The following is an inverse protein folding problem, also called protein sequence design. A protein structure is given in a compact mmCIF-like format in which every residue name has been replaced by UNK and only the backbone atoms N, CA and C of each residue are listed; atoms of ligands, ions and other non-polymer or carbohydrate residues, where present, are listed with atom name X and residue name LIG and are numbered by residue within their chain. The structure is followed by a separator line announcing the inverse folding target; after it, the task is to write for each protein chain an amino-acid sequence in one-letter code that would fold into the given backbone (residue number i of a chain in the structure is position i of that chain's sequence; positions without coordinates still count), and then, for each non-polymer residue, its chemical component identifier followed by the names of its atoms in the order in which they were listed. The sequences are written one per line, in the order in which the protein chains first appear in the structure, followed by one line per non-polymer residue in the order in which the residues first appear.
data_IF_581930129321
#
_entry.id   IF_581930129321
#
_cell.length_a   1.000
_cell.length_b   1.000
_cell.length_c   1.000
_cell.angle_alpha   90.00
_cell.angle_beta   90.00
_cell.angle_gamma   90.00
#
_symmetry.space_group_name_H-M   'P 1'
#
loop_
_entity.id
_entity.type
_entity.pdbx_description
1 polymer ?
#
# COMPACT_ATOMS: atom_id res chain seq x y z
N UNK A 1 1.96 -0.79 -4.70
CA UNK A 1 1.44 -1.29 -2.98
C UNK A 1 1.91 -1.14 -2.29
N UNK A 2 2.02 -1.10 -0.81
CA UNK A 2 2.18 -1.33 0.58
C UNK A 2 2.98 -2.76 0.58
N UNK A 3 2.06 -3.83 -0.01
CA UNK A 3 3.13 -4.96 0.43
C UNK A 3 3.87 -5.52 -0.66
N UNK A 4 4.10 -4.68 -1.76
CA UNK A 4 5.17 -4.99 -2.96
C UNK A 4 6.66 -4.06 -2.48
N UNK A 5 6.34 -2.86 -1.50
CA UNK A 5 7.93 -1.84 -1.73
C UNK A 5 8.77 -2.65 -0.77
N UNK A 6 8.03 -3.93 0.11
CA UNK A 6 8.87 -3.56 1.32
C UNK A 6 9.09 -5.60 1.98
N UNK A 7 9.49 -5.85 2.47
CA UNK A 7 9.48 -7.53 3.25
C UNK A 7 8.71 -7.81 4.14
N UNK A 8 7.38 -7.95 4.15
CA UNK A 8 6.48 -7.74 5.13
C UNK A 8 6.70 -9.01 6.28
N UNK A 9 7.52 -10.39 6.12
CA UNK A 9 7.86 -10.98 6.93
C UNK A 9 9.48 -10.92 7.79
N UNK A 10 9.42 -9.98 7.68
CA UNK A 10 11.04 -9.22 8.75
C UNK A 10 10.27 -7.84 9.80
N UNK A 11 10.81 -8.36 11.07
CA UNK A 11 10.28 -8.27 11.90
C UNK A 11 11.21 -6.95 12.24
N UNK A 12 11.26 -5.24 12.64
CA UNK A 12 12.09 -4.36 12.61
C UNK A 12 13.10 -4.31 11.84
N UNK A 13 12.65 -4.40 10.73
CA UNK A 13 13.91 -4.31 9.56
C UNK A 13 13.10 -4.28 7.99
N UNK A 14 14.00 -3.18 7.42
CA UNK A 14 13.99 -3.09 5.91
C UNK A 14 15.24 -3.36 4.87
N UNK A 15 15.37 -4.27 4.41
CA UNK A 15 16.64 -5.06 3.42
C UNK A 15 17.85 -4.66 4.53
N UNK A 16 18.40 -3.45 4.86
CA UNK A 16 19.83 -3.35 5.49
C UNK A 16 19.71 -2.28 6.35
N UNK A 17 18.58 -1.46 6.56
CA UNK A 17 17.90 -0.82 7.62
C UNK A 17 17.28 -1.45 9.00
N UNK A 18 17.57 -1.73 10.04
CA UNK A 18 17.63 -2.40 11.05
C UNK A 18 17.41 -1.87 12.69
N UNK A 19 16.28 -2.16 13.10
CA UNK A 19 15.82 -1.18 14.17
C UNK A 19 14.17 -1.27 14.20
N UNK A 20 13.53 -0.68 15.34
CA UNK A 20 11.88 -0.72 15.54
C UNK A 20 11.38 -0.03 15.10
N UNK A 21 12.38 1.65 14.26
CA UNK A 21 11.87 2.37 13.64
C UNK A 21 11.28 1.88 12.14
N UNK A 22 11.93 0.67 11.52
CA UNK A 22 11.74 0.04 10.41
C UNK A 22 10.98 -1.40 10.75
N UNK A 23 10.12 -1.13 11.04
CA UNK A 23 9.14 -2.21 11.32
C UNK A 23 7.97 -1.56 10.44
N UNK A 24 7.54 -2.85 9.82
CA UNK A 24 6.21 -2.40 8.93
C UNK A 24 5.17 -2.27 10.06
N UNK A 25 4.01 -1.78 9.66
CA UNK A 25 2.79 -1.09 10.05
C UNK A 25 1.79 -0.59 9.38
N UNK A 26 0.62 -0.63 9.61
CA UNK A 26 -0.50 0.13 8.90
C UNK A 26 -1.37 0.39 10.00
N UNK A 27 -1.24 1.97 10.45
CA UNK A 27 -2.04 2.65 10.98
C UNK A 27 -3.63 3.08 10.58
N UNK A 28 -4.55 2.98 11.69
CA UNK A 28 -6.10 2.81 11.28
C UNK A 28 -6.28 4.57 12.16
N UNK A 29 -7.40 5.08 11.47
CA UNK A 29 -8.33 5.48 12.50
C UNK A 29 -9.29 5.57 12.71
N UNK A 30 -10.22 4.52 11.91
CA UNK A 30 -11.75 3.88 12.20
C UNK A 30 -12.27 2.41 11.92
N UNK A 31 -12.85 2.09 12.17
CA UNK A 31 -12.96 0.90 12.38
C UNK A 31 -13.12 0.12 10.95
N UNK A 32 -13.43 1.04 9.46
CA UNK A 32 -14.01 0.45 8.02
C UNK A 32 -12.10 0.56 8.00
N UNK A 33 -11.29 1.04 8.12
CA UNK A 33 -9.66 0.98 7.47
C UNK A 33 -8.80 -0.20 8.37
N UNK A 34 -9.46 -0.26 9.72
CA UNK A 34 -9.11 -1.38 10.38
C UNK A 34 -9.32 -2.79 9.52
N UNK A 35 -10.41 -3.22 9.00
CA UNK A 35 -11.20 -4.21 8.45
C UNK A 35 -10.61 -4.16 7.24
N UNK A 36 -10.55 -3.10 5.98
CA UNK A 36 -9.79 -2.74 5.26
C UNK A 36 -8.64 -3.69 5.45
N UNK A 37 -7.86 -3.05 6.10
CA UNK A 37 -6.07 -3.49 6.57
C UNK A 37 -6.10 -4.81 6.77
N UNK A 38 -6.87 -6.11 7.25
CA UNK A 38 -6.79 -7.11 7.98
C UNK A 38 -7.23 -7.67 6.70
N UNK A 39 -8.66 -7.77 5.94
CA UNK A 39 -8.90 -8.48 4.52
C UNK A 39 -7.94 -8.21 4.06
N UNK A 40 -6.85 -7.34 3.74
CA UNK A 40 -5.24 -7.30 2.69
C UNK A 40 -4.78 -8.34 3.23
N UNK A 41 -4.25 -7.79 4.76
CA UNK A 41 -3.32 -8.86 5.08
C UNK A 41 -4.04 -9.96 4.76
N UNK A 42 -5.04 -10.88 5.31
CA UNK A 42 -5.66 -12.28 5.01
C UNK A 42 -5.06 -12.80 3.07
N UNK A 43 -5.77 -11.93 2.43
CA UNK A 43 -5.02 -11.54 1.18
C UNK A 43 -3.79 -12.04 0.82
N UNK A 44 -2.58 -11.26 1.03
CA UNK A 44 -1.68 -11.23 1.17
C UNK A 44 -0.40 -12.43 1.69
N UNK A 45 -1.36 -12.84 2.99
CA UNK A 45 -0.80 -14.04 3.74
C UNK A 45 -0.70 -15.50 2.75
N UNK A 46 -1.50 -15.20 1.67
CA UNK A 46 -1.72 -16.44 0.70
C UNK A 46 -0.44 -16.71 0.05
N UNK A 47 0.06 -15.51 -0.93
CA UNK A 47 1.22 -14.76 -1.13
C UNK A 47 2.24 -15.33 -0.74
N UNK A 48 2.57 -15.68 0.78
CA UNK A 48 3.86 -15.62 1.48
C UNK A 48 3.94 -16.88 1.84
N UNK A 49 5.21 -17.57 2.31
CA UNK A 49 5.26 -19.05 2.88
C UNK A 49 5.59 -18.52 4.17
N UNK A 50 6.21 -17.55 4.63
CA UNK A 50 6.20 -16.93 5.96
C UNK A 50 5.11 -16.29 6.78
N UNK A 51 4.99 -16.26 7.84
CA UNK A 51 3.63 -15.23 8.01
C UNK A 51 4.62 -13.94 8.02
N UNK A 52 3.29 -13.53 7.62
CA UNK A 52 3.44 -11.62 7.82
C UNK A 52 3.86 -11.02 9.28
N UNK A 53 4.44 -10.48 9.65
CA UNK A 53 4.72 -9.65 10.79
C UNK A 53 4.31 -8.08 10.60
N UNK A 54 3.53 -7.61 9.98
CA UNK A 54 2.95 -6.15 9.36
C UNK A 54 2.05 -5.79 10.80
N UNK A 55 2.38 -4.92 11.72
CA UNK A 55 1.61 -4.58 12.56
C UNK A 55 0.33 -3.81 12.00
N UNK A 56 -1.30 -4.18 12.43
CA UNK A 56 -2.11 -3.05 11.92
C UNK A 56 -2.97 -3.00 13.86
N UNK A 57 -2.66 -1.43 13.64
CA UNK A 57 -2.69 -0.82 14.89
C UNK A 57 -3.56 0.45 14.50
N UNK A 58 -3.93 0.87 15.63
CA UNK A 58 -4.85 2.40 15.75
C UNK A 58 -3.56 3.49 15.77
N UNK A 59 -3.94 4.19 15.17
CA UNK A 59 -2.85 5.85 14.34
C UNK A 59 -3.01 6.58 15.86
N UNK A 60 -1.77 6.30 16.38
CA UNK A 60 -1.40 7.72 17.38
C UNK A 60 -0.84 9.00 16.90
N UNK A 61 -0.24 9.81 18.17
CA UNK A 61 0.08 11.40 17.31
C UNK A 61 1.29 11.08 16.22
N UNK A 62 1.11 11.67 15.12
CA UNK A 62 2.03 11.63 14.11
C UNK A 62 2.89 12.89 14.21
N UNK A 63 4.14 12.73 14.32
CA UNK A 63 5.01 14.17 14.38
C UNK A 63 6.25 14.13 12.96
N UNK A 64 5.46 15.49 12.40
CA UNK A 64 6.06 15.47 11.07
C UNK A 64 7.79 15.35 11.68
N UNK A 65 8.25 15.33 10.34
CA UNK A 65 9.83 14.56 10.66
C UNK A 65 10.71 16.70 9.97
N UNK A 66 11.73 16.42 10.13
CA UNK A 66 12.16 18.05 10.50
C UNK A 66 12.48 18.24 8.49
N UNK A 67 12.05 19.59 8.20
CA UNK A 67 12.08 19.94 6.70
C UNK A 67 13.33 19.64 5.76
N UNK A 68 14.49 18.79 6.05
CA UNK A 68 15.34 18.22 5.77
C UNK A 68 15.36 16.64 4.95
N UNK A 69 13.73 16.01 5.92
CA UNK A 69 13.41 14.59 5.51
C UNK A 69 12.05 15.10 4.39
N UNK A 70 11.61 16.08 4.08
CA UNK A 70 10.34 16.01 3.51
C UNK A 70 11.06 15.89 2.11
N UNK A 71 10.61 15.77 1.35
CA UNK A 71 10.59 15.45 -0.29
C UNK A 71 12.04 15.44 -0.39
N UNK A 72 12.48 14.29 0.64
CA UNK A 72 13.91 14.05 0.19
C UNK A 72 14.55 13.40 -0.63
N UNK A 73 14.30 12.84 -1.69
CA UNK A 73 14.32 12.11 -2.95
C UNK A 73 14.85 13.41 -4.08
N UNK A 74 13.55 13.74 -4.34
CA UNK A 74 13.51 15.25 -5.00
C UNK A 74 14.61 15.78 -5.20
N UNK A 75 14.92 16.44 -3.87
CA UNK A 75 15.92 17.56 -3.14
C UNK A 75 17.13 16.83 -3.69
N UNK A 76 17.59 15.56 -3.83
CA UNK A 76 18.40 15.04 -4.13
C UNK A 76 18.53 14.69 -5.61
N UNK A 77 17.50 14.75 -6.46
CA UNK A 77 17.46 14.52 -7.53
C UNK A 77 17.35 13.07 -8.13
N UNK A 78 17.00 12.00 -6.96
CA UNK A 78 16.87 10.54 -6.83
C UNK A 78 15.79 10.10 -7.53
N UNK A 79 15.84 8.69 -7.88
CA UNK A 79 13.83 8.04 -8.37
C UNK A 79 13.81 7.55 -7.50
N UNK A 80 14.77 6.33 -6.86
CA UNK A 80 14.58 5.55 -5.58
C UNK A 80 15.48 5.43 -4.85
N UNK A 81 14.96 4.89 -3.65
CA UNK A 81 16.29 4.49 -2.67
C UNK A 81 15.66 3.24 -1.85
N UNK A 82 16.01 1.92 -2.12
CA UNK A 82 15.51 0.87 -1.93
C UNK A 82 14.71 0.44 -2.81
N UNK A 83 13.60 1.47 -2.46
CA UNK A 83 12.06 0.59 -3.20
C UNK A 83 11.92 1.56 -4.30
N UNK A 84 12.19 1.03 -5.49
CA UNK A 84 11.67 1.14 -7.06
C UNK A 84 10.82 2.01 -7.34
N UNK A 85 10.83 3.48 -7.71
CA UNK A 85 9.14 3.93 -7.79
C UNK A 85 9.32 3.81 -9.30
N UNK A 86 7.80 3.05 -9.44
CA UNK A 86 7.91 2.63 -10.59
C UNK A 86 6.56 3.56 -11.60
N UNK A 87 7.05 4.63 -12.06
CA UNK A 87 6.38 6.09 -12.55
C UNK A 87 4.86 5.71 -13.51
N UNK A 88 4.88 4.09 -14.11
CA UNK A 88 4.06 4.43 -15.53
C UNK A 88 3.14 3.41 -15.34
N UNK A 89 2.73 2.89 -13.76
CA UNK A 89 1.89 1.91 -13.40
C UNK A 89 0.16 2.68 -13.25
N UNK A 90 -0.63 2.07 -13.92
CA UNK A 90 -1.96 2.85 -13.40
C UNK A 90 -2.34 2.68 -11.87
N UNK A 91 -2.60 3.50 -10.73
CA UNK A 91 -3.22 3.56 -9.86
C UNK A 91 -4.84 3.04 -10.13
N UNK A 92 -4.62 1.32 -9.44
CA UNK A 92 -6.05 1.00 -9.03
C UNK A 92 -6.49 1.54 -8.12
N UNK A 93 -7.43 2.65 -8.41
CA UNK A 93 -8.52 3.23 -7.34
C UNK A 93 -9.38 2.42 -6.73
N UNK A 94 -9.57 1.85 -5.87
CA UNK A 94 -10.40 0.96 -5.28
C UNK A 94 -11.91 1.92 -5.25
N UNK A 95 -12.25 3.16 -5.49
CA UNK A 95 -13.64 3.60 -5.80
C UNK A 95 -14.00 3.57 -6.93
N UNK A 96 -13.89 2.97 -8.44
CA UNK A 96 -15.44 3.12 -9.27
C UNK A 96 -16.35 2.59 -8.83
N UNK A 97 -17.02 4.10 -8.11
CA UNK A 97 -18.35 4.30 -8.75
C UNK A 97 -18.70 4.57 -9.93
N UNK A 98 -19.18 3.47 -10.12
CA UNK A 98 -19.92 3.00 -11.96
C UNK A 98 -20.88 4.28 -11.58
N UNK A 99 -20.27 5.69 -12.72
CA UNK A 99 -21.03 6.45 -12.93
C UNK A 99 -20.52 6.62 -14.53
N UNK A 100 -21.88 6.41 -15.43
CA UNK A 100 -22.71 6.56 -16.65
C UNK A 100 -21.12 5.98 -17.69
N UNK A 101 -21.26 5.08 -18.54
CA UNK A 101 -20.72 5.09 -19.22
C UNK A 101 -21.05 3.66 -20.47
N UNK A 102 -21.74 3.52 -20.86
CA UNK A 102 -22.71 2.88 -22.45
C UNK A 102 -21.78 0.93 -22.65
N UNK A 103 -23.12 0.36 -21.89
CA UNK A 103 -23.23 -0.83 -21.55
C UNK A 103 -22.54 -1.96 -22.70
N UNK A 104 -21.43 -2.55 -22.81
CA UNK A 104 -21.20 -3.81 -23.33
C UNK A 104 -21.96 -4.77 -23.57
N UNK A 105 -23.89 -5.21 -22.45
CA UNK A 105 -24.33 -5.67 -22.61
C UNK A 105 -25.25 -5.43 -23.63
N UNK A 106 -25.74 -3.78 -24.53
CA UNK A 106 -27.12 -3.68 -25.51
C UNK A 106 -26.42 -4.66 -26.21
N UNK A 107 -25.07 -5.20 -26.89
CA UNK A 107 -25.27 -5.62 -28.02
C UNK A 107 -25.69 -7.32 -28.37
N UNK A 108 -26.77 -7.95 -27.70
CA UNK A 108 -26.92 -9.31 -27.81
C UNK A 108 -28.41 -9.10 -27.65
N UNK A 109 -29.20 -8.53 -27.69
CA UNK A 109 -30.45 -8.93 -28.07
C UNK A 109 -31.23 -8.47 -29.59
N UNK A 110 -30.51 -7.94 -30.87
CA UNK A 110 -31.00 -7.57 -32.22
C UNK A 110 -30.02 -8.26 -32.88
N UNK A 111 -30.49 -9.55 -32.60
CA UNK A 111 -30.55 -10.28 -34.27
C UNK A 111 -31.41 -11.43 -33.94
N UNK A 112 -32.29 -11.03 -35.01
CA UNK A 112 -33.51 -12.28 -35.26
C UNK A 112 -33.25 -12.39 -36.71
#
# INVERSE_FOLDING_TARGET
TFWRIHDPTTKNRQGWDIGTQYRSAIFFTDPEQQAAAAASLQAQQLEHRSRIVTEITTASAFYPAEDYHQRYLEKRGQASCHVGLKTDEPLIDADQKVQGGSSLWQRLLKTR
#
